data_IF_997843215270
#
_entry.id   IF_997843215270
#
_cell.length_a   1.000
_cell.length_b   1.000
_cell.length_c   1.000
_cell.angle_alpha   90.00
_cell.angle_beta   90.00
_cell.angle_gamma   90.00
#
_symmetry.space_group_name_H-M   'P 1'
#
loop_
_entity.id
_entity.type
_entity.pdbx_description
1 polymer ?
#
# COMPACT_ATOMS: atom_id res chain seq x y z
N UNK A 1 -0.99 66.92 -34.17
CA UNK A 1 -1.12 65.71 -34.63
C UNK A 1 -2.60 65.28 -34.52
N UNK A 2 -4.20 65.32 -35.08
CA UNK A 2 -4.54 64.47 -35.69
C UNK A 2 -5.51 63.28 -35.21
N UNK A 3 -5.99 62.73 -34.32
CA UNK A 3 -7.67 62.85 -35.13
C UNK A 3 -8.05 62.11 -33.42
N UNK A 4 -9.27 62.85 -32.96
CA UNK A 4 -11.17 62.30 -33.60
C UNK A 4 -11.37 61.58 -33.77
N UNK A 5 -12.11 60.49 -33.55
CA UNK A 5 -13.65 60.75 -33.45
C UNK A 5 -14.11 59.62 -32.86
N UNK A 6 -15.19 59.31 -32.16
CA UNK A 6 -16.57 60.09 -31.80
C UNK A 6 -17.85 58.59 -31.89
N UNK A 7 -18.99 58.32 -31.22
CA UNK A 7 -20.07 58.02 -31.42
C UNK A 7 -20.41 56.11 -31.39
N UNK A 8 -21.48 55.93 -30.04
CA UNK A 8 -22.53 56.11 -29.88
C UNK A 8 -23.46 55.37 -30.47
N UNK A 9 -24.14 54.20 -29.93
CA UNK A 9 -25.73 53.23 -29.97
C UNK A 9 -25.92 52.47 -30.51
N UNK A 10 -26.75 51.19 -30.13
CA UNK A 10 -27.14 50.22 -30.95
C UNK A 10 -28.39 50.42 -31.98
N UNK A 11 -30.10 49.21 -31.65
CA UNK A 11 -29.64 47.42 -30.91
C UNK A 11 -29.89 46.53 -32.04
N UNK A 12 -29.98 45.55 -30.70
CA UNK A 12 -30.60 43.76 -31.32
C UNK A 12 -31.63 43.53 -32.71
N UNK A 13 -31.99 41.88 -33.10
CA UNK A 13 -31.05 40.95 -32.90
C UNK A 13 -31.76 40.21 -33.70
N UNK A 14 -31.16 38.71 -34.10
CA UNK A 14 -31.52 37.77 -35.21
C UNK A 14 -31.38 36.18 -34.42
N UNK A 15 -32.91 35.22 -34.59
CA UNK A 15 -33.29 33.83 -34.08
C UNK A 15 -31.92 33.26 -34.94
N UNK A 16 -31.99 31.63 -34.58
CA UNK A 16 -32.60 30.79 -33.68
C UNK A 16 -33.17 29.65 -34.08
N UNK A 17 -32.37 28.54 -33.99
CA UNK A 17 -33.15 26.67 -34.12
C UNK A 17 -33.61 26.59 -32.90
N UNK A 18 -34.30 25.41 -32.79
CA UNK A 18 -35.35 25.07 -31.29
C UNK A 18 -34.80 23.29 -30.52
N UNK A 19 -34.44 23.11 -30.06
CA UNK A 19 -34.21 22.17 -29.27
C UNK A 19 -35.37 21.53 -28.54
N UNK A 20 -36.03 20.16 -28.51
CA UNK A 20 -37.38 19.73 -28.13
C UNK A 20 -37.03 19.76 -27.04
N UNK A 21 -38.28 19.69 -25.85
CA UNK A 21 -38.46 19.46 -24.68
C UNK A 21 -38.79 18.23 -24.09
N UNK A 22 -38.06 17.96 -23.13
CA UNK A 22 -38.20 16.90 -22.35
C UNK A 22 -39.04 17.06 -21.08
N UNK A 23 -40.42 16.35 -21.19
CA UNK A 23 -41.50 16.65 -20.15
C UNK A 23 -40.87 15.61 -18.78
N UNK A 24 -41.67 17.23 -17.58
CA UNK A 24 -41.84 16.47 -16.77
C UNK A 24 -43.12 15.68 -16.40
N UNK A 25 -43.14 14.99 -15.69
CA UNK A 25 -44.38 13.99 -15.46
C UNK A 25 -44.36 13.67 -14.24
N UNK A 26 -44.96 13.94 -13.17
CA UNK A 26 -45.37 13.67 -11.69
C UNK A 26 -46.44 12.78 -11.71
N UNK A 27 -47.09 11.61 -11.52
CA UNK A 27 -48.18 10.83 -11.20
C UNK A 27 -47.69 9.57 -10.22
N UNK A 28 -48.34 9.83 -9.07
CA UNK A 28 -48.37 9.04 -8.20
C UNK A 28 -49.61 7.50 -9.07
N UNK A 29 -49.09 6.26 -8.60
CA UNK A 29 -50.28 5.42 -8.17
C UNK A 29 -49.99 4.22 -8.46
N UNK A 30 -49.96 2.88 -7.23
CA UNK A 30 -50.48 1.86 -7.37
C UNK A 30 -49.56 0.40 -7.14
N UNK A 31 -49.30 -0.36 -5.96
CA UNK A 31 -48.82 -1.43 -6.11
C UNK A 31 -50.16 -2.32 -6.64
N UNK A 32 -50.14 -3.69 -6.99
CA UNK A 32 -49.89 -4.51 -6.22
C UNK A 32 -48.92 -5.65 -5.80
N UNK A 33 -49.14 -6.76 -5.35
CA UNK A 33 -48.39 -7.75 -4.94
C UNK A 33 -48.68 -9.19 -5.79
N UNK A 34 -47.66 -10.03 -6.46
CA UNK A 34 -47.84 -11.55 -5.88
C UNK A 34 -47.00 -12.23 -7.32
N UNK A 35 -46.11 -12.79 -6.76
CA UNK A 35 -45.75 -14.12 -7.16
C UNK A 35 -44.60 -14.60 -8.29
N UNK A 36 -43.77 -15.31 -7.98
CA UNK A 36 -42.98 -16.35 -8.41
C UNK A 36 -41.83 -16.04 -8.89
N UNK A 37 -40.86 -16.72 -8.05
CA UNK A 37 -39.87 -17.36 -8.58
C UNK A 37 -38.20 -16.71 -9.51
N UNK A 38 -37.24 -17.22 -8.75
CA UNK A 38 -36.13 -17.39 -9.09
C UNK A 38 -34.87 -17.25 -8.29
N UNK A 39 -34.54 -19.04 -7.72
CA UNK A 39 -33.35 -19.04 -6.87
C UNK A 39 -32.08 -19.13 -7.61
N UNK A 40 -30.86 -18.95 -7.32
CA UNK A 40 -29.64 -19.27 -7.90
C UNK A 40 -29.01 -20.97 -8.22
N UNK A 41 -28.67 -21.58 -9.15
CA UNK A 41 -27.92 -22.82 -9.13
C UNK A 41 -26.89 -22.35 -10.16
N UNK A 42 -25.91 -22.75 -10.18
CA UNK A 42 -24.61 -23.67 -9.64
C UNK A 42 -23.54 -23.14 -9.81
N UNK A 43 -22.72 -23.71 -8.90
CA UNK A 43 -21.55 -23.51 -8.96
C UNK A 43 -20.70 -25.64 -8.90
N UNK A 44 -20.01 -25.75 -10.11
CA UNK A 44 -19.38 -27.00 -10.03
C UNK A 44 -18.23 -27.08 -9.42
N UNK A 45 -17.88 -27.68 -7.55
CA UNK A 45 -16.62 -28.10 -7.18
C UNK A 45 -17.51 -29.10 -6.34
N UNK A 46 -16.53 -30.28 -6.16
CA UNK A 46 -17.24 -31.51 -5.87
C UNK A 46 -17.02 -31.49 -4.21
N UNK A 47 -17.59 -32.25 -3.45
CA UNK A 47 -17.56 -32.33 -2.24
C UNK A 47 -16.80 -33.37 -1.50
N UNK A 48 -15.98 -33.45 -0.89
CA UNK A 48 -15.49 -34.58 -0.33
C UNK A 48 -14.91 -34.28 0.90
N UNK A 49 -15.29 -34.83 2.26
CA UNK A 49 -14.93 -34.61 3.83
C UNK A 49 -15.91 -33.62 4.82
N UNK A 50 -17.17 -33.95 5.04
CA UNK A 50 -17.94 -33.92 6.01
C UNK A 50 -17.47 -34.28 7.52
N UNK A 51 -17.42 -34.16 8.42
CA UNK A 51 -17.94 -34.96 9.38
C UNK A 51 -18.52 -34.08 11.17
N UNK A 52 -19.39 -34.43 11.15
CA UNK A 52 -20.44 -34.10 12.68
C UNK A 52 -20.18 -33.69 13.59
N UNK A 53 -20.82 -32.87 14.10
CA UNK A 53 -20.20 -32.74 15.73
C UNK A 53 -21.51 -33.63 16.34
N UNK A 54 -21.11 -34.30 16.94
CA UNK A 54 -22.28 -34.77 17.93
C UNK A 54 -21.70 -34.97 19.58
N UNK A 55 -22.68 -34.95 20.56
CA UNK A 55 -22.84 -35.05 21.96
C UNK A 55 -22.03 -36.37 22.50
N UNK A 56 -21.64 -36.15 23.80
CA UNK A 56 -21.51 -37.57 24.17
C UNK A 56 -20.93 -37.24 25.81
N UNK A 57 -21.88 -37.49 26.99
CA UNK A 57 -22.03 -37.72 27.94
C UNK A 57 -20.71 -37.96 28.82
N UNK A 58 -20.20 -37.54 30.20
CA UNK A 58 -19.44 -38.21 31.20
C UNK A 58 -20.13 -39.51 31.51
N UNK A 59 -19.36 -40.34 32.02
CA UNK A 59 -18.79 -41.06 32.81
C UNK A 59 -17.77 -42.68 32.24
N UNK A 60 -16.90 -43.45 32.70
CA UNK A 60 -16.21 -44.05 33.55
C UNK A 60 -15.10 -44.56 33.81
N UNK A 61 -14.68 -44.51 34.99
CA UNK A 61 -13.12 -45.06 35.17
C UNK A 61 -12.93 -46.09 34.82
N UNK A 62 -11.22 -46.14 34.19
CA UNK A 62 -10.22 -47.21 34.93
C UNK A 62 -9.15 -46.84 33.91
N UNK A 63 -8.21 -47.52 34.43
CA UNK A 63 -6.94 -47.40 34.30
C UNK A 63 -6.10 -48.50 33.19
N UNK A 64 -5.10 -47.56 32.14
CA UNK A 64 -4.89 -48.43 31.44
C UNK A 64 -3.41 -47.44 30.60
N UNK A 65 -2.16 -47.67 30.99
CA UNK A 65 -1.51 -46.54 30.79
C UNK A 65 -0.94 -47.37 29.14
N UNK A 66 -0.71 -46.36 28.32
CA UNK A 66 -0.15 -46.19 26.73
C UNK A 66 0.71 -44.60 27.08
N UNK A 67 2.11 -44.42 26.61
CA UNK A 67 3.38 -43.59 26.46
C UNK A 67 2.36 -42.93 25.31
N UNK A 68 1.89 -41.71 25.05
CA UNK A 68 1.67 -40.67 23.83
C UNK A 68 2.45 -39.46 24.05
N UNK A 69 3.75 -39.83 22.86
CA UNK A 69 4.13 -38.91 22.73
C UNK A 69 3.83 -37.40 22.59
N UNK A 70 4.28 -36.01 23.51
CA UNK A 70 4.08 -35.05 22.79
C UNK A 70 4.54 -34.18 21.78
N UNK A 71 3.56 -34.60 20.38
CA UNK A 71 4.03 -33.65 19.62
C UNK A 71 3.06 -32.28 19.70
N UNK A 72 4.09 -31.42 19.99
CA UNK A 72 3.33 -30.16 20.23
C UNK A 72 3.32 -29.25 18.62
N UNK A 73 2.54 -29.58 18.01
CA UNK A 73 2.73 -28.46 17.00
C UNK A 73 2.93 -27.35 16.67
N UNK A 74 4.45 -27.31 17.22
CA UNK A 74 4.66 -25.69 17.17
C UNK A 74 4.99 -25.07 15.60
N UNK A 75 4.39 -24.06 15.28
CA UNK A 75 4.48 -23.64 13.75
C UNK A 75 6.04 -22.91 13.82
N UNK A 76 7.16 -23.26 13.23
CA UNK A 76 8.43 -22.89 13.00
C UNK A 76 8.27 -21.76 11.77
N UNK A 77 9.55 -20.87 12.26
CA UNK A 77 9.21 -19.30 11.22
C UNK A 77 9.29 -20.01 9.77
N UNK A 78 8.42 -19.27 9.05
CA UNK A 78 8.44 -19.66 7.67
C UNK A 78 9.75 -18.74 6.81
N UNK A 79 10.33 -19.65 6.50
CA UNK A 79 11.87 -19.41 5.61
C UNK A 79 11.33 -18.83 3.98
N UNK A 80 11.76 -17.46 3.75
CA UNK A 80 11.44 -17.53 2.43
C UNK A 80 12.89 -17.33 1.77
N UNK A 81 12.72 -19.05 0.33
CA UNK A 81 13.61 -18.92 0.09
C UNK A 81 14.32 -18.44 -1.11
N UNK A 82 15.53 -17.84 -0.54
CA UNK A 82 16.48 -17.02 -1.71
C UNK A 82 16.75 -17.90 -2.62
N UNK A 83 16.43 -17.77 -3.98
CA UNK A 83 17.26 -18.08 -5.07
C UNK A 83 16.08 -18.58 -6.61
N UNK A 84 16.27 -18.16 -7.63
CA UNK A 84 15.22 -18.18 -8.94
C UNK A 84 15.77 -19.93 -9.34
N UNK A 85 14.76 -21.01 -9.61
CA UNK A 85 14.27 -22.08 -10.08
C UNK A 85 15.15 -21.67 -11.10
N UNK A 86 16.04 -22.51 -11.77
CA UNK A 86 16.63 -22.64 -13.62
C UNK A 86 16.30 -23.87 -13.77
N UNK A 87 15.61 -24.00 -14.95
CA UNK A 87 15.39 -25.60 -15.98
C UNK A 87 14.07 -25.48 -16.88
N UNK A 88 14.36 -24.61 -17.60
CA UNK A 88 13.46 -25.11 -19.19
C UNK A 88 14.14 -25.19 -20.60
N UNK A 89 14.23 -26.39 -20.97
CA UNK A 89 15.18 -26.39 -22.05
C UNK A 89 13.74 -26.26 -23.17
N UNK A 90 14.45 -25.26 -24.18
CA UNK A 90 13.35 -24.85 -25.57
C UNK A 90 13.54 -25.64 -26.64
N UNK A 91 12.08 -26.27 -27.09
CA UNK A 91 12.13 -27.12 -27.89
C UNK A 91 12.30 -26.55 -29.36
N UNK A 92 13.28 -27.45 -30.62
CA UNK A 92 13.01 -27.05 -31.66
C UNK A 92 12.30 -26.89 -32.67
N UNK A 93 12.47 -25.75 -33.78
CA UNK A 93 10.93 -26.19 -34.33
C UNK A 93 11.35 -24.27 -35.66
N UNK A 94 11.57 -24.81 -36.95
CA UNK A 94 11.91 -24.50 -38.42
C UNK A 94 13.04 -24.08 -38.89
N UNK A 95 13.48 -24.98 -39.80
CA UNK A 95 14.42 -24.72 -41.14
C UNK A 95 13.76 -24.17 -42.18
N UNK A 96 13.81 -23.29 -42.61
CA UNK A 96 14.08 -22.95 -44.35
C UNK A 96 15.00 -22.99 -44.87
N UNK A 97 15.19 -23.38 -46.39
CA UNK A 97 16.32 -23.27 -46.76
C UNK A 97 16.46 -22.18 -47.66
N UNK A 98 17.97 -22.25 -47.65
CA UNK A 98 18.63 -20.76 -49.14
C UNK A 98 20.10 -21.76 -49.52
N UNK A 99 19.19 -22.00 -50.68
CA UNK A 99 20.39 -22.32 -51.99
C UNK A 99 21.46 -21.20 -52.10
N UNK A 100 22.82 -21.73 -52.57
CA UNK A 100 23.71 -22.02 -53.20
C UNK A 100 24.11 -19.47 -53.51
N UNK A 101 25.21 -19.56 -53.71
CA UNK A 101 26.37 -20.00 -54.33
C UNK A 101 28.15 -19.45 -53.70
N UNK A 102 29.40 -19.64 -54.71
CA UNK A 102 30.05 -19.06 -54.95
C UNK A 102 31.31 -19.08 -53.81
N UNK A 103 32.67 -19.61 -54.40
CA UNK A 103 33.66 -19.64 -53.73
C UNK A 103 34.49 -19.00 -54.10
N UNK A 104 35.68 -18.25 -52.47
CA UNK A 104 36.66 -17.07 -52.99
C UNK A 104 37.29 -17.27 -51.67
N UNK A 105 38.22 -18.06 -51.80
CA UNK A 105 39.44 -18.89 -50.58
C UNK A 105 40.40 -17.69 -50.74
N UNK A 106 39.76 -16.56 -49.52
CA UNK A 106 41.09 -15.72 -48.84
C UNK A 106 41.18 -16.25 -47.65
N UNK A 107 42.24 -15.66 -46.78
CA UNK A 107 42.48 -16.12 -45.71
C UNK A 107 41.51 -14.91 -45.24
N UNK A 108 40.96 -15.35 -43.96
CA UNK A 108 39.66 -14.82 -43.12
C UNK A 108 40.18 -14.18 -42.13
N UNK A 109 39.91 -13.12 -41.97
CA UNK A 109 39.95 -12.00 -40.65
C UNK A 109 39.98 -13.11 -39.62
N UNK A 110 41.52 -13.13 -38.67
CA UNK A 110 40.78 -14.07 -37.60
C UNK A 110 40.24 -13.91 -36.44
N UNK A 111 38.91 -14.46 -36.37
CA UNK A 111 38.33 -14.07 -35.72
C UNK A 111 38.48 -14.39 -33.98
N UNK A 112 38.56 -13.80 -33.20
CA UNK A 112 39.14 -13.31 -32.11
C UNK A 112 38.27 -15.44 -31.54
N UNK A 113 39.26 -16.16 -31.02
CA UNK A 113 38.67 -17.40 -30.66
C UNK A 113 37.44 -17.29 -29.74
N UNK A 114 35.93 -17.66 -29.48
CA UNK A 114 35.01 -17.32 -28.63
C UNK A 114 35.54 -18.15 -27.04
N UNK A 115 35.92 -16.65 -25.98
CA UNK A 115 36.59 -16.75 -24.69
C UNK A 115 35.79 -18.32 -23.90
N UNK A 116 36.35 -18.89 -24.67
CA UNK A 116 35.56 -20.39 -23.88
C UNK A 116 35.57 -20.74 -22.28
N UNK A 117 35.68 -19.50 -20.88
CA UNK A 117 35.92 -19.75 -20.01
C UNK A 117 35.36 -20.83 -19.30
N UNK A 118 35.46 -21.92 -18.64
CA UNK A 118 35.18 -22.61 -18.07
C UNK A 118 33.70 -22.61 -16.88
N UNK A 119 32.87 -23.33 -17.14
CA UNK A 119 31.91 -23.35 -15.91
C UNK A 119 32.47 -23.10 -14.49
N UNK A 120 34.10 -23.66 -14.30
CA UNK A 120 34.15 -23.30 -12.84
C UNK A 120 35.32 -22.50 -12.60
N UNK A 121 35.93 -21.84 -13.77
CA UNK A 121 36.32 -20.27 -13.32
C UNK A 121 35.30 -19.60 -13.42
N UNK A 122 34.53 -19.36 -14.18
CA UNK A 122 33.25 -18.34 -13.91
C UNK A 122 32.69 -18.25 -12.62
N UNK A 123 32.25 -19.80 -11.99
CA UNK A 123 31.91 -19.76 -10.75
C UNK A 123 32.66 -18.90 -9.83
N UNK A 124 33.86 -19.19 -9.82
CA UNK A 124 35.17 -19.32 -8.81
C UNK A 124 35.40 -17.58 -9.16
N UNK A 125 34.98 -17.03 -10.19
CA UNK A 125 35.22 -15.24 -10.33
C UNK A 125 33.58 -14.83 -9.77
N UNK A 126 32.79 -15.68 -10.14
CA UNK A 126 30.99 -15.03 -9.46
C UNK A 126 31.91 -15.25 -7.54
N UNK A 127 32.08 -15.87 -7.58
CA UNK A 127 32.41 -16.20 -5.64
C UNK A 127 33.06 -15.36 -5.35
N UNK A 128 34.12 -14.70 -6.15
CA UNK A 128 35.31 -14.02 -5.81
C UNK A 128 34.95 -12.54 -5.71
N UNK A 129 34.04 -12.40 -6.54
CA UNK A 129 33.08 -10.87 -6.47
C UNK A 129 32.04 -10.56 -5.93
N UNK A 130 31.61 -12.16 -5.14
CA UNK A 130 30.36 -11.96 -4.13
C UNK A 130 30.97 -11.61 -2.68
N UNK A 131 32.29 -12.59 -2.23
CA UNK A 131 33.15 -12.01 -2.10
C UNK A 131 33.89 -10.50 -1.14
N UNK A 132 34.22 -10.09 -2.30
CA UNK A 132 34.38 -8.76 -2.31
C UNK A 132 33.33 -7.97 -2.24
N UNK A 133 32.12 -8.10 -2.40
CA UNK A 133 30.90 -7.67 -2.21
C UNK A 133 30.26 -7.47 -0.70
N UNK A 134 30.78 -8.82 -0.18
CA UNK A 134 30.49 -9.51 1.41
C UNK A 134 31.38 -8.60 2.26
N UNK A 135 32.60 -8.49 2.28
CA UNK A 135 33.52 -7.46 2.76
C UNK A 135 33.35 -6.49 2.83
N UNK A 136 32.75 -5.62 1.33
CA UNK A 136 32.95 -4.20 1.98
C UNK A 136 31.54 -4.12 2.59
N UNK A 137 30.76 -4.87 2.15
CA UNK A 137 28.99 -4.38 3.08
C UNK A 137 29.79 -4.65 4.39
N UNK A 138 29.82 -5.58 5.01
CA UNK A 138 30.76 -5.84 6.40
C UNK A 138 31.49 -4.57 6.77
N UNK A 139 32.23 -4.33 6.15
CA UNK A 139 33.15 -2.98 6.39
C UNK A 139 32.12 -1.54 6.58
N UNK A 140 30.72 -1.45 5.56
CA UNK A 140 29.65 -0.52 6.14
C UNK A 140 28.96 -0.69 7.14
N UNK A 141 28.88 -2.07 7.61
CA UNK A 141 28.08 -2.26 8.71
C UNK A 141 28.37 -1.89 9.83
N UNK A 142 30.16 -2.81 9.52
CA UNK A 142 31.00 -2.10 10.99
C UNK A 142 30.86 -0.66 11.46
N UNK A 143 30.67 0.19 10.89
CA UNK A 143 30.02 1.53 11.22
C UNK A 143 28.90 1.82 11.25
N UNK A 144 27.65 1.04 11.40
CA UNK A 144 26.47 1.22 11.98
C UNK A 144 26.26 1.26 12.96
N UNK A 145 26.25 1.83 14.56
CA UNK A 145 25.63 1.60 16.23
C UNK A 145 24.64 2.20 16.06
N UNK A 146 24.26 1.83 17.09
CA UNK A 146 23.25 2.44 18.02
C UNK A 146 21.25 2.22 17.64
N UNK A 147 20.60 2.17 18.38
CA UNK A 147 19.17 2.12 17.22
C UNK A 147 18.55 3.60 17.91
N UNK A 148 17.49 3.87 17.16
CA UNK A 148 16.56 5.38 17.94
C UNK A 148 15.08 5.05 16.99
N UNK A 149 14.51 5.66 17.55
CA UNK A 149 12.83 5.73 17.21
C UNK A 149 13.32 6.93 15.90
N UNK A 150 12.19 6.64 14.95
CA UNK A 150 12.04 7.54 14.13
C UNK A 150 11.39 8.46 13.07
N UNK A 151 11.69 9.14 12.60
CA UNK A 151 10.94 10.41 11.86
C UNK A 151 10.73 9.57 10.45
N UNK A 152 9.56 9.24 9.61
CA UNK A 152 9.33 7.85 8.74
C UNK A 152 8.13 9.21 7.98
N UNK A 153 8.33 9.94 6.85
CA UNK A 153 7.72 10.55 5.91
C UNK A 153 7.87 9.40 4.57
N UNK A 154 6.43 8.91 4.28
CA UNK A 154 5.49 8.55 3.35
C UNK A 154 4.86 9.66 2.14
N UNK A 155 5.47 10.37 1.09
CA UNK A 155 4.71 11.32 0.40
C UNK A 155 5.42 11.11 -0.79
N UNK A 156 4.89 11.91 -1.94
CA UNK A 156 4.30 11.59 -3.42
C UNK A 156 2.93 11.01 -3.93
N UNK A 157 2.79 11.71 -5.33
CA UNK A 157 1.28 11.94 -6.09
C UNK A 157 0.83 10.02 -6.16
N UNK A 158 2.22 8.91 -6.12
CA UNK A 158 1.61 8.03 -6.15
C UNK A 158 0.69 6.60 -5.31
N UNK A 159 0.58 5.53 -5.75
CA UNK A 159 -0.23 4.70 -5.11
C UNK A 159 0.87 3.99 -4.20
N UNK A 160 0.30 3.49 -2.75
CA UNK A 160 1.25 2.58 -2.05
C UNK A 160 1.64 3.21 -0.37
N UNK A 161 1.74 4.87 -0.10
CA UNK A 161 1.82 5.48 1.02
C UNK A 161 1.31 4.93 2.44
N UNK A 162 -0.29 5.24 2.24
CA UNK A 162 -0.52 3.92 3.31
C UNK A 162 -0.69 2.82 3.33
N UNK A 163 -0.73 1.89 2.14
CA UNK A 163 -0.22 0.87 2.24
C UNK A 163 1.00 -0.19 3.01
N UNK A 164 2.37 0.78 2.57
CA UNK A 164 3.43 0.73 3.38
C UNK A 164 3.76 1.03 5.02
N UNK A 165 3.25 2.04 4.95
CA UNK A 165 3.08 2.22 6.69
C UNK A 165 1.91 1.05 7.70
N UNK A 166 0.98 0.77 7.11
CA UNK A 166 0.29 -0.41 7.68
C UNK A 166 1.34 -1.31 7.40
N UNK A 167 2.21 -1.91 6.14
CA UNK A 167 2.81 -2.95 6.38
C UNK A 167 3.77 -2.81 7.11
N UNK A 168 4.34 -1.63 7.65
CA UNK A 168 5.14 -1.45 8.73
C UNK A 168 4.62 -1.71 10.42
N UNK A 169 3.28 -1.50 10.15
CA UNK A 169 2.05 -2.39 11.78
C UNK A 169 2.16 -3.43 11.65
N UNK A 170 2.08 -4.10 10.58
CA UNK A 170 2.06 -5.81 10.35
C UNK A 170 2.91 -6.03 10.67
N UNK A 171 4.31 -5.46 10.63
CA UNK A 171 5.86 -5.57 10.95
C UNK A 171 5.74 -5.56 12.14
N UNK A 172 5.63 -4.72 13.22
CA UNK A 172 5.63 -4.15 14.08
C UNK A 172 4.73 -5.44 15.56
N UNK A 173 3.43 -5.17 14.82
CA UNK A 173 2.47 -6.47 15.05
C UNK A 173 3.16 -7.98 15.51
N UNK A 174 3.73 -8.55 14.27
CA UNK A 174 4.56 -9.65 14.14
C UNK A 174 5.08 -10.24 14.81
N UNK A 175 6.27 -8.72 15.49
CA UNK A 175 7.48 -8.92 16.22
C UNK A 175 6.35 -8.52 18.24
N UNK A 176 5.24 -8.27 18.12
CA UNK A 176 4.24 -7.96 19.22
C UNK A 176 4.60 -7.52 20.05
N UNK A 177 4.84 -6.14 19.28
CA UNK A 177 5.32 -4.75 19.73
C UNK A 177 4.02 -4.19 19.59
N UNK A 178 3.61 -3.38 20.73
CA UNK A 178 2.34 -2.59 20.73
C UNK A 178 2.74 -1.07 20.24
N UNK A 179 1.38 -0.57 18.96
CA UNK A 179 1.68 -0.03 17.95
C UNK A 179 -0.16 0.97 18.34
N UNK A 180 0.41 2.09 17.19
CA UNK A 180 -1.42 3.11 17.20
C UNK A 180 -1.44 3.53 15.34
N UNK A 181 -2.87 3.54 14.92
CA UNK A 181 -2.97 4.09 13.95
C UNK A 181 -3.65 5.42 14.08
N UNK A 182 -3.33 6.39 13.59
CA UNK A 182 -4.55 7.81 13.78
C UNK A 182 -4.46 8.43 12.10
N UNK A 183 -6.10 7.94 11.87
CA UNK A 183 -6.17 8.49 10.41
C UNK A 183 -6.58 9.65 10.24
N UNK A 184 -6.15 10.90 9.70
CA UNK A 184 -6.36 12.51 9.35
C UNK A 184 -7.62 11.87 8.41
N UNK A 185 -8.31 12.92 8.03
CA UNK A 185 -9.40 12.82 6.71
C UNK A 185 -10.34 11.61 6.37
N UNK A 186 -9.32 10.62 6.41
CA UNK A 186 -10.59 9.52 6.27
C UNK A 186 -11.66 9.43 7.80
N UNK A 187 -13.26 9.21 6.81
CA UNK A 187 -14.27 9.19 7.72
C UNK A 187 -14.21 7.70 8.19
N UNK A 188 -15.12 7.38 8.37
CA UNK A 188 -15.59 6.10 9.19
C UNK A 188 -15.79 5.01 8.14
N UNK A 189 -15.23 5.27 7.09
CA UNK A 189 -15.03 4.25 6.38
C UNK A 189 -14.34 2.77 6.77
N UNK A 190 -15.10 1.47 6.36
CA UNK A 190 -14.58 0.51 6.37
C UNK A 190 -13.08 0.33 5.51
N UNK A 191 -11.74 -0.45 5.69
CA UNK A 191 -10.59 -0.65 4.89
C UNK A 191 -10.30 -2.05 5.82
N UNK A 192 -9.65 -2.54 4.54
CA UNK A 192 -9.41 -4.28 4.64
C UNK A 192 -8.17 -4.13 5.70
N UNK A 193 -6.87 -2.94 6.24
CA UNK A 193 -6.19 -2.75 7.26
C UNK A 193 -6.93 -2.39 8.78
N UNK A 194 -8.24 -1.82 8.78
CA UNK A 194 -8.76 -1.69 9.68
C UNK A 194 -9.22 -2.90 10.43
N UNK A 195 -9.99 -3.33 9.64
CA UNK A 195 -10.72 -4.46 9.79
C UNK A 195 -9.74 -5.82 10.57
N UNK A 196 -8.90 -5.65 9.63
CA UNK A 196 -7.94 -6.95 10.18
C UNK A 196 -7.27 -6.63 11.53
N UNK A 197 -6.57 -5.58 11.72
CA UNK A 197 -6.18 -4.74 13.11
C UNK A 197 -7.48 -4.58 14.34
N UNK A 198 -8.03 -4.00 14.31
CA UNK A 198 -9.10 -4.22 15.28
C UNK A 198 -9.91 -5.63 15.20
N UNK A 199 -9.96 -6.50 14.21
CA UNK A 199 -10.73 -7.55 14.16
C UNK A 199 -9.92 -8.71 15.06
N UNK A 200 -8.53 -8.37 14.99
CA UNK A 200 -7.55 -9.94 15.16
C UNK A 200 -6.62 -9.34 16.61
N UNK A 201 -6.42 -8.00 16.50
CA UNK A 201 -4.97 -7.35 16.98
C UNK A 201 -5.25 -6.02 17.39
N UNK A 202 -6.62 -6.08 17.94
CA UNK A 202 -6.93 -4.63 18.68
C UNK A 202 -6.41 -4.17 20.04
N UNK A 203 -5.82 -5.67 20.84
CA UNK A 203 -4.81 -5.69 22.05
C UNK A 203 -3.23 -4.73 22.08
N UNK A 204 -3.43 -5.16 20.70
CA UNK A 204 -1.63 -4.75 20.06
C UNK A 204 -1.43 -3.61 19.10
N UNK A 205 -2.71 -2.79 18.68
CA UNK A 205 -3.10 -2.08 17.62
C UNK A 205 -4.11 -1.22 17.93
N UNK A 206 -3.93 0.09 18.62
CA UNK A 206 -4.76 1.16 18.77
C UNK A 206 -5.44 1.60 17.18
N UNK A 207 -6.15 1.86 17.03
CA UNK A 207 -6.65 2.52 15.67
C UNK A 207 -7.80 3.44 16.10
N UNK A 208 -7.73 4.68 15.46
CA UNK A 208 -8.63 6.11 15.37
C UNK A 208 -8.40 6.65 14.40
N UNK A 209 -9.56 6.50 14.10
CA UNK A 209 -10.14 7.44 12.30
C UNK A 209 -10.95 8.68 13.12
N UNK A 210 -10.12 9.84 12.58
CA UNK A 210 -10.28 10.90 13.59
C UNK A 210 -10.89 11.82 11.91
N UNK A 211 -11.08 11.65 10.86
CA UNK A 211 -11.35 12.49 9.88
C UNK A 211 -12.92 12.23 9.75
N UNK A 212 -14.08 12.66 8.98
CA UNK A 212 -15.32 12.73 8.50
C UNK A 212 -15.38 12.47 7.13
N UNK A 213 -14.59 12.04 6.69
CA UNK A 213 -14.44 11.77 4.95
C UNK A 213 -13.97 12.99 4.59
N UNK A 214 -13.84 12.73 2.89
CA UNK A 214 -14.24 13.90 1.83
C UNK A 214 -15.43 14.35 1.70
N UNK A 215 -16.23 14.94 2.37
CA UNK A 215 -18.12 15.50 2.09
C UNK A 215 -17.45 16.31 1.36
N UNK A 216 -17.76 16.21 0.01
CA UNK A 216 -17.78 16.57 -1.67
C UNK A 216 -18.93 17.48 -1.00
N UNK A 217 -20.03 17.24 -0.24
CA UNK A 217 -21.66 17.88 -0.19
C UNK A 217 -21.52 18.73 0.84
N UNK A 218 -20.23 18.87 1.98
CA UNK A 218 -20.77 20.21 3.40
C UNK A 218 -18.92 20.74 3.27
N UNK A 219 -18.69 21.69 2.74
CA UNK A 219 -17.84 22.77 2.66
C UNK A 219 -17.36 23.74 3.96
N UNK A 220 -17.57 22.15 5.35
CA UNK A 220 -17.45 23.10 6.67
C UNK A 220 -16.01 23.20 7.14
N UNK A 221 -15.17 24.32 6.57
CA UNK A 221 -13.20 24.22 6.98
C UNK A 221 -13.36 23.99 8.38
N UNK A 222 -14.11 25.03 9.46
CA UNK A 222 -14.07 25.01 10.50
C UNK A 222 -14.28 23.66 11.31
N UNK A 223 -14.90 22.99 10.99
CA UNK A 223 -14.91 21.36 11.17
C UNK A 223 -13.64 20.86 10.91
N UNK A 224 -13.15 20.81 9.81
CA UNK A 224 -11.78 20.37 9.04
C UNK A 224 -11.03 20.60 10.16
N UNK A 225 -10.40 21.69 10.68
CA UNK A 225 -9.26 22.40 11.43
C UNK A 225 -10.38 21.50 12.63
N UNK A 226 -11.04 21.62 13.38
CA UNK A 226 -11.44 21.34 14.80
C UNK A 226 -11.40 18.96 14.60
N UNK A 227 -11.48 18.58 13.44
CA UNK A 227 -11.01 16.98 13.56
C UNK A 227 -9.27 16.89 13.50
N UNK A 228 -8.83 17.97 12.17
CA UNK A 228 -7.49 17.85 12.28
C UNK A 228 -6.69 18.12 13.80
N UNK A 229 -7.12 19.06 14.43
CA UNK A 229 -6.76 19.10 15.90
C UNK A 229 -7.09 18.33 16.96
N UNK A 230 -8.28 17.52 16.62
CA UNK A 230 -8.49 16.47 17.62
C UNK A 230 -7.70 15.10 17.62
N UNK A 231 -7.46 15.16 15.83
CA UNK A 231 -6.75 13.91 15.51
C UNK A 231 -5.02 14.15 16.15
N UNK A 232 -4.56 15.65 16.01
CA UNK A 232 -3.43 15.49 16.79
C UNK A 232 -3.26 15.46 17.90
N UNK A 233 -4.52 15.99 18.95
CA UNK A 233 -4.12 15.72 20.14
C UNK A 233 -3.54 14.19 20.61
N UNK A 234 -4.89 13.46 20.04
CA UNK A 234 -5.01 12.08 20.41
C UNK A 234 -3.60 11.49 19.95
N UNK A 235 -2.61 11.74 18.37
CA UNK A 235 -1.21 11.83 17.81
C UNK A 235 -0.73 11.52 19.16
N UNK A 236 0.07 13.27 19.48
CA UNK A 236 0.21 13.73 20.91
C UNK A 236 0.29 12.18 21.80
N UNK A 237 -0.57 12.33 22.58
CA UNK A 237 -0.71 10.91 23.40
C UNK A 237 -0.30 10.14 23.66
N UNK A 238 -0.64 9.56 21.87
CA UNK A 238 0.01 7.89 21.64
C UNK A 238 1.16 8.15 21.39
N UNK A 239 1.85 8.81 21.02
CA UNK A 239 3.49 9.69 20.86
C UNK A 239 3.97 9.61 21.73
N UNK A 240 3.95 9.98 22.71
CA UNK A 240 4.31 10.01 24.13
C UNK A 240 4.22 8.94 24.80
N UNK A 241 3.41 8.03 24.72
CA UNK A 241 3.24 6.34 24.99
C UNK A 241 4.23 5.54 25.10
N UNK A 242 5.49 5.92 25.20
CA UNK A 242 6.75 4.72 25.47
C UNK A 242 6.29 3.20 24.90
N UNK A 243 5.06 2.75 25.52
CA UNK A 243 4.97 1.12 25.28
C UNK A 243 4.78 1.13 24.37
N UNK A 244 4.43 2.18 23.49
CA UNK A 244 3.99 2.07 21.93
C UNK A 244 5.11 2.21 20.72
N UNK A 245 5.75 1.21 20.13
CA UNK A 245 6.89 0.64 19.39
C UNK A 245 6.92 2.14 18.65
N UNK A 246 5.39 1.54 17.42
CA UNK A 246 5.17 2.60 16.34
C UNK A 246 3.77 3.45 15.97
N UNK A 247 3.43 4.74 15.79
CA UNK A 247 2.51 5.55 15.66
C UNK A 247 2.50 6.10 14.06
N UNK A 248 1.35 5.41 13.59
CA UNK A 248 1.11 5.98 11.81
C UNK A 248 0.36 6.84 12.01
N UNK A 249 0.65 7.98 11.66
CA UNK A 249 -0.33 9.30 10.97
C UNK A 249 -0.65 9.30 9.75
N UNK A 250 -1.43 8.75 9.17
CA UNK A 250 -2.12 8.15 8.30
C UNK A 250 -2.78 9.44 7.59
N UNK A 251 -2.47 10.18 6.42
CA UNK A 251 -3.15 10.96 5.75
C UNK A 251 -2.61 12.78 6.47
N UNK A 252 -1.77 12.69 7.46
CA UNK A 252 -1.50 13.97 7.98
C UNK A 252 -1.24 14.53 6.81
N UNK A 253 -0.17 14.42 6.40
CA UNK A 253 0.34 15.48 5.26
C UNK A 253 -1.13 16.32 4.50
N UNK A 254 -2.03 15.90 4.55
CA UNK A 254 -3.28 15.95 3.57
C UNK A 254 -3.83 17.76 4.73
N UNK A 255 -3.65 17.79 5.69
CA UNK A 255 -4.52 18.11 6.82
C UNK A 255 -2.97 19.32 7.07
N UNK A 256 -1.92 19.12 7.08
CA UNK A 256 -0.70 20.11 7.23
C UNK A 256 -0.79 21.19 5.74
N UNK A 257 -0.97 20.61 3.98
CA UNK A 257 -1.05 20.97 3.43
C UNK A 257 -2.07 22.32 3.03
N UNK A 258 -3.27 21.84 3.75
CA UNK A 258 -4.65 22.58 3.93
C UNK A 258 -4.59 23.53 5.16
N UNK A 259 -3.16 23.77 5.87
CA UNK A 259 -3.28 24.54 7.06
C UNK A 259 -4.27 24.06 8.10
N UNK A 260 -4.93 23.07 8.14
CA UNK A 260 -5.96 22.71 9.26
C UNK A 260 -4.82 22.50 10.70
N UNK A 261 -3.58 22.39 10.49
CA UNK A 261 -2.39 21.84 11.62
C UNK A 261 -1.51 23.16 11.05
N UNK A 262 -0.67 23.79 12.43
CA UNK A 262 0.72 24.45 12.12
C UNK A 262 1.59 22.79 11.94
N UNK A 263 2.73 23.79 10.83
CA UNK A 263 3.57 22.33 10.42
C UNK A 263 4.77 22.84 11.45
N UNK A 264 4.98 24.27 12.38
CA UNK A 264 5.89 24.61 13.13
C UNK A 264 5.39 24.17 14.74
N UNK A 265 3.99 23.60 15.02
CA UNK A 265 3.79 23.12 16.32
C UNK A 265 4.51 20.93 16.12
N UNK A 266 4.03 20.94 14.54
CA UNK A 266 4.33 19.39 14.11
C UNK A 266 5.95 19.05 14.47
N UNK A 267 6.55 19.88 13.84
CA UNK A 267 7.93 19.92 13.90
C UNK A 267 8.53 20.23 15.24
N UNK A 268 7.93 20.86 15.88
CA UNK A 268 8.67 21.56 17.12
C UNK A 268 8.26 20.37 18.25
N UNK A 269 6.86 19.86 18.05
CA UNK A 269 6.71 18.34 19.20
C UNK A 269 7.47 16.89 18.53
N UNK A 270 7.74 16.98 17.48
CA UNK A 270 8.05 15.38 16.49
C UNK A 270 9.94 15.85 17.02
N UNK A 271 10.56 16.93 17.30
CA UNK A 271 11.99 17.24 17.47
C UNK A 271 12.31 17.02 19.26
N UNK A 272 11.55 17.54 20.01
CA UNK A 272 11.68 18.28 20.99
C UNK A 272 10.74 16.93 22.43
N UNK A 273 9.70 16.66 21.73
CA UNK A 273 9.05 15.78 22.80
C UNK A 273 8.48 13.89 22.33
N UNK A 274 9.00 13.64 21.12
CA UNK A 274 9.15 12.41 20.79
C UNK A 274 9.72 11.62 21.43
N UNK A 275 9.42 10.52 21.96
CA UNK A 275 10.65 9.52 23.00
C UNK A 275 11.25 9.19 22.28
N UNK A 276 12.66 8.69 22.64
CA UNK A 276 13.79 8.38 22.08
C UNK A 276 13.59 6.92 21.19
N UNK A 277 12.86 6.32 21.06
CA UNK A 277 12.68 4.99 20.51
C UNK A 277 11.32 4.68 19.72
N UNK A 278 10.36 5.42 20.12
CA UNK A 278 9.06 5.68 18.93
C UNK A 278 9.29 5.80 18.05
N UNK A 279 8.87 4.97 17.07
CA UNK A 279 8.60 6.01 15.70
C UNK A 279 7.43 6.35 15.11
N UNK A 280 7.73 6.95 14.23
CA UNK A 280 6.48 7.61 14.01
C UNK A 280 6.43 8.16 12.29
N UNK A 281 5.20 7.57 12.12
CA UNK A 281 5.43 7.35 10.28
C UNK A 281 3.94 8.27 9.69
N UNK A 282 4.75 9.58 9.17
CA UNK A 282 3.91 10.38 8.06
C UNK A 282 3.49 10.15 7.30
N UNK A 283 2.27 9.73 6.34
CA UNK A 283 1.84 10.07 5.69
C UNK A 283 0.98 10.84 4.73
N UNK A 284 0.75 10.81 3.33
CA UNK A 284 -0.04 11.69 2.58
C UNK A 284 0.66 12.51 1.33
N UNK A 285 -0.06 12.88 0.54
CA UNK A 285 0.94 13.56 -0.79
C UNK A 285 1.09 15.31 -0.06
N UNK A 286 1.93 15.50 -0.67
CA UNK A 286 2.72 16.64 -0.38
C UNK A 286 3.54 17.24 1.00
N UNK A 287 4.35 16.08 1.55
CA UNK A 287 4.67 16.85 2.93
C UNK A 287 5.62 17.69 2.82
N UNK A 288 5.38 18.46 3.75
CA UNK A 288 5.80 20.02 3.50
C UNK A 288 8.01 19.82 3.97
N UNK A 289 8.26 21.11 3.57
CA UNK A 289 9.96 20.88 3.12
C UNK A 289 10.61 20.70 5.03
N UNK A 290 9.62 21.32 5.65
CA UNK A 290 9.83 21.37 7.48
C UNK A 290 9.96 20.02 7.68
N UNK A 291 8.84 19.43 7.54
CA UNK A 291 8.94 18.10 7.78
C UNK A 291 10.19 17.22 7.20
N UNK A 292 10.24 17.33 6.16
CA UNK A 292 10.76 16.34 5.11
C UNK A 292 12.50 16.51 5.67
N UNK A 293 12.83 17.53 6.10
CA UNK A 293 14.13 18.49 6.76
C UNK A 293 14.33 17.52 8.45
N UNK A 294 13.20 17.31 8.82
CA UNK A 294 13.41 16.58 10.22
C UNK A 294 13.43 15.08 9.76
N UNK A 295 13.26 14.56 8.93
CA UNK A 295 12.47 13.10 8.53
C UNK A 295 13.95 12.11 8.66
N UNK A 296 14.20 11.02 9.45
CA UNK A 296 14.90 10.51 9.05
C UNK A 296 15.03 9.43 7.75
N UNK A 297 13.96 9.13 7.56
CA UNK A 297 13.44 8.78 5.92
C UNK A 297 12.35 9.37 5.17
N UNK A 298 12.94 9.44 4.17
CA UNK A 298 11.96 10.38 2.85
C UNK A 298 11.33 9.33 2.14
N UNK A 299 10.30 9.17 1.52
CA UNK A 299 10.15 7.82 0.79
C UNK A 299 9.17 8.50 -0.42
N UNK A 300 9.35 9.41 -1.42
CA UNK A 300 8.80 9.84 -2.53
C UNK A 300 8.11 8.61 -3.26
N UNK A 301 6.62 8.66 -3.31
CA UNK A 301 6.08 7.68 -4.40
C UNK A 301 5.81 8.26 -5.42
N UNK A 302 6.41 8.11 -6.85
CA UNK A 302 6.06 8.85 -8.01
C UNK A 302 5.33 7.78 -8.58
N UNK A 303 4.31 8.61 -9.33
CA UNK A 303 2.82 8.02 -10.41
C UNK A 303 3.33 7.72 -12.01
N UNK A 304 4.24 6.64 -11.64
CA UNK A 304 5.05 5.99 -13.13
C UNK A 304 3.40 5.89 -14.14
N UNK A 305 2.81 4.94 -13.59
CA UNK A 305 1.74 4.37 -14.11
C UNK A 305 0.73 4.14 -12.92
N UNK A 306 -0.72 4.06 -13.20
CA UNK A 306 -2.07 4.28 -12.59
C UNK A 306 -3.42 3.46 -13.39
N UNK A 307 -3.82 2.81 -12.95
CA UNK A 307 -4.67 1.63 -13.71
C UNK A 307 -6.05 2.83 -14.30
N UNK A 308 -6.39 3.65 -12.81
CA UNK A 308 -7.12 4.56 -13.01
C UNK A 308 -6.66 5.76 -14.24
N UNK A 309 -5.99 5.81 -14.97
CA UNK A 309 -6.09 6.35 -16.03
C UNK A 309 -6.07 5.88 -16.67
N UNK A 310 -6.57 4.39 -17.01
CA UNK A 310 -7.15 4.14 -18.19
C UNK A 310 -8.41 3.18 -18.15
N UNK A 311 -9.91 3.93 -17.09
CA UNK A 311 -10.94 4.29 -16.61
C UNK A 311 -11.18 2.85 -16.12
N UNK A 312 -10.17 2.02 -15.07
CA UNK A 312 -10.34 1.28 -14.64
C UNK A 312 -10.93 1.52 -12.94
N UNK A 313 -11.58 1.64 -12.08
CA UNK A 313 -12.02 1.99 -10.51
C UNK A 313 -10.83 1.01 -9.84
N UNK A 314 -11.47 1.87 -8.81
CA UNK A 314 -10.74 0.74 -7.37
C UNK A 314 -11.63 -0.07 -7.51
N UNK A 315 -11.08 -0.85 -6.60
CA UNK A 315 -11.00 -2.66 -6.28
C UNK A 315 -11.23 -3.11 -4.95
N UNK A 316 -11.37 -3.75 -4.58
CA UNK A 316 -11.33 -4.41 -3.09
C UNK A 316 -10.10 -5.36 -2.92
N UNK A 317 -9.35 -4.88 -2.28
CA UNK A 317 -8.14 -5.61 -1.86
C UNK A 317 -6.76 -5.17 -2.45
N UNK A 318 -7.29 -4.06 -3.47
CA UNK A 318 -6.36 -3.20 -4.10
C UNK A 318 -6.01 -2.25 -3.58
N UNK A 319 -7.34 -1.41 -3.67
CA UNK A 319 -7.47 0.18 -3.22
C UNK A 319 -7.97 0.80 -1.99
N UNK A 320 -8.92 -0.58 -1.21
CA UNK A 320 -9.27 -0.86 -0.11
C UNK A 320 -10.02 -2.31 0.73
#
# INVERSE_FOLDING_TARGET
MRRTDHFSKGPLPRRGTPRPPVQNSSALAGLPACGAGFSPFDPRLPDSLGNQWLRASLRSRSRGRLQFGSQSCRFGPYRIPSSPVIGQEPTPGHHLPVAATCQAEGPGPMTPEPDTQTAEETDTRHAQKMAKKKAARDKIMATKSGEKGLIIVHTGAGKGKSSSAFGMIVRCVAHGFPCAVVQFIKGAWDTGERRLLTGHFGDLCQFHAMGEGFTWETQDRARDIAAARAGWEKAKELILDESLRMVVLDEINIALRYDYLDIAEVVEFLTTQKPAMTHVVLTGRNAKDELIEIADLVTEMTLVKHPFRSGIKAQAGVEF
#
